data_IF_420123673441
#
_entry.id   IF_420123673441
#
_cell.length_a   1.000
_cell.length_b   1.000
_cell.length_c   1.000
_cell.angle_alpha   90.00
_cell.angle_beta   90.00
_cell.angle_gamma   90.00
#
_symmetry.space_group_name_H-M   'P 1'
#
loop_
_entity.id
_entity.type
_entity.pdbx_description
1 polymer ?
#
# COMPACT_ATOMS: atom_id res chain seq x y z
N UNK A 1 -22.79 12.09 -1.15
CA UNK A 1 -21.59 11.52 -0.97
C UNK A 1 -20.54 12.43 -2.40
N UNK A 2 -19.65 13.45 -1.79
CA UNK A 2 -19.43 14.00 -3.03
C UNK A 2 -18.16 12.64 -3.04
N UNK A 3 -17.86 12.60 -4.77
CA UNK A 3 -16.82 11.91 -5.02
C UNK A 3 -15.38 12.69 -4.42
N UNK A 4 -14.61 11.87 -4.02
CA UNK A 4 -13.08 12.94 -2.97
C UNK A 4 -12.44 13.25 -5.03
N UNK A 5 -12.19 14.69 -4.21
CA UNK A 5 -11.79 15.24 -5.73
C UNK A 5 -10.36 14.44 -6.36
N UNK A 6 -9.74 14.52 -7.38
CA UNK A 6 -8.33 14.45 -7.45
C UNK A 6 -8.11 14.84 -6.89
N UNK A 7 -6.30 14.59 -6.09
CA UNK A 7 -5.87 16.15 -5.33
C UNK A 7 -5.10 16.92 -6.83
N UNK A 8 -4.47 15.88 -7.86
CA UNK A 8 -4.13 16.55 -9.53
C UNK A 8 -4.90 16.99 -9.90
N UNK A 9 -5.11 18.50 -9.92
CA UNK A 9 -6.03 19.11 -11.55
C UNK A 9 -6.17 18.33 -12.33
N UNK A 10 -6.82 18.35 -13.87
CA UNK A 10 -7.40 18.24 -15.12
C UNK A 10 -7.00 16.47 -15.40
N UNK A 11 -7.12 15.66 -14.17
CA UNK A 11 -7.17 14.33 -14.35
C UNK A 11 -8.36 14.06 -14.49
N UNK A 12 -8.60 12.58 -15.29
CA UNK A 12 -9.78 12.08 -16.09
C UNK A 12 -9.75 10.74 -14.84
N UNK A 13 -10.83 10.67 -14.13
CA UNK A 13 -11.31 9.35 -13.64
C UNK A 13 -11.04 8.20 -14.66
N UNK A 14 -10.21 7.36 -14.66
CA UNK A 14 -10.12 5.90 -15.25
C UNK A 14 -11.42 5.06 -14.59
N UNK A 15 -11.02 4.61 -13.41
CA UNK A 15 -11.47 3.49 -12.05
C UNK A 15 -11.36 4.22 -10.81
N UNK A 16 -12.51 3.54 -10.11
CA UNK A 16 -12.53 3.87 -8.92
C UNK A 16 -13.08 2.05 -8.15
N UNK A 17 -12.50 2.24 -7.09
CA UNK A 17 -12.46 0.52 -6.38
C UNK A 17 -12.56 0.73 -4.83
N UNK A 18 -13.59 0.76 -3.94
CA UNK A 18 -13.96 0.38 -2.47
C UNK A 18 -13.15 -0.88 -2.33
N UNK A 19 -12.58 -0.76 -1.35
CA UNK A 19 -11.80 -1.35 -0.57
C UNK A 19 -12.94 -1.85 0.82
N UNK A 20 -13.70 -2.95 0.96
CA UNK A 20 -14.28 -3.09 2.19
C UNK A 20 -13.26 -3.27 3.09
N UNK A 21 -13.88 -2.93 4.35
CA UNK A 21 -13.20 -3.28 5.90
C UNK A 21 -12.70 -5.14 6.06
N UNK A 22 -11.67 -4.46 6.10
CA UNK A 22 -10.66 -6.20 6.41
C UNK A 22 -10.61 -7.42 4.55
N UNK A 23 -10.67 -6.50 3.84
CA UNK A 23 -10.73 -6.91 2.46
C UNK A 23 -9.14 -6.30 1.77
N UNK A 24 -8.74 -6.84 0.44
CA UNK A 24 -7.85 -6.01 -0.51
C UNK A 24 -8.54 -5.77 -1.55
N UNK A 25 -7.93 -5.31 -2.84
CA UNK A 25 -8.09 -5.15 -3.77
C UNK A 25 -6.74 -5.12 -4.80
N UNK A 26 -6.72 -5.61 -5.70
CA UNK A 26 -5.64 -5.71 -7.17
C UNK A 26 -6.36 -4.73 -7.87
N UNK A 27 -5.43 -3.47 -8.10
CA UNK A 27 -5.86 -2.76 -9.47
C UNK A 27 -4.70 -3.00 -10.57
N UNK A 28 -4.59 -2.45 -11.77
CA UNK A 28 -3.78 -2.19 -12.75
C UNK A 28 -3.54 -0.73 -12.52
N UNK A 29 -2.30 -0.16 -12.38
CA UNK A 29 -1.95 1.45 -12.89
C UNK A 29 -0.72 1.36 -14.10
N UNK A 30 -1.27 1.97 -14.87
CA UNK A 30 0.03 2.21 -16.49
C UNK A 30 0.84 3.10 -15.60
N UNK A 31 1.83 3.42 -16.42
CA UNK A 31 2.87 4.40 -16.54
C UNK A 31 1.84 5.59 -16.74
N UNK A 32 2.53 6.68 -15.81
CA UNK A 32 1.87 8.16 -16.35
C UNK A 32 0.20 8.16 -15.59
N UNK A 33 -0.54 7.00 -15.08
CA UNK A 33 -1.49 7.21 -14.47
C UNK A 33 -1.31 7.72 -12.84
N UNK A 34 -2.40 8.20 -12.41
CA UNK A 34 -2.24 8.22 -11.15
C UNK A 34 -3.23 7.35 -10.18
N UNK A 35 -3.06 6.61 -8.89
CA UNK A 35 -3.28 6.14 -8.00
C UNK A 35 -3.64 7.24 -7.00
N UNK A 36 -4.53 7.32 -6.68
CA UNK A 36 -5.59 8.02 -5.43
C UNK A 36 -5.87 7.22 -4.15
N UNK A 37 -5.00 7.06 -3.47
CA UNK A 37 -5.74 6.46 -2.09
C UNK A 37 -6.48 7.60 -0.97
N UNK A 38 -7.79 6.78 -0.74
CA UNK A 38 -8.49 7.90 -0.23
C UNK A 38 -9.19 7.19 1.19
N UNK A 39 -9.12 8.03 2.47
CA UNK A 39 -10.04 7.09 3.72
C UNK A 39 -11.03 7.90 3.19
N UNK A 40 -12.16 7.04 3.24
CA UNK A 40 -13.46 7.56 3.00
C UNK A 40 -14.35 7.92 4.21
N UNK A 41 -14.11 7.55 5.75
CA UNK A 41 -14.83 7.93 6.47
C UNK A 41 -13.99 8.62 7.45
N UNK A 42 -12.18 8.63 7.01
CA UNK A 42 -11.63 8.75 8.50
C UNK A 42 -10.79 7.43 9.58
N UNK A 43 -9.62 8.02 9.85
CA UNK A 43 -8.82 6.76 10.82
C UNK A 43 -8.67 5.17 10.21
N UNK A 44 -8.70 4.90 9.29
CA UNK A 44 -8.43 3.99 8.77
C UNK A 44 -6.83 3.67 8.65
N UNK A 45 -5.88 3.08 8.37
CA UNK A 45 -5.08 2.47 7.93
C UNK A 45 -4.83 1.58 6.96
N UNK A 46 -4.42 1.68 5.79
CA UNK A 46 -4.70 0.62 4.70
C UNK A 46 -3.26 0.20 4.01
N UNK A 47 -3.07 -1.12 4.36
CA UNK A 47 -1.73 -1.86 3.62
C UNK A 47 -1.55 -1.91 2.15
N UNK A 48 -0.85 -1.06 1.69
CA UNK A 48 -0.44 -1.22 0.56
C UNK A 48 1.03 -1.82 -0.34
N UNK A 49 0.88 -2.60 -1.37
CA UNK A 49 1.95 -3.63 -1.84
C UNK A 49 1.69 -3.14 -3.38
N UNK A 50 2.73 -3.10 -4.17
CA UNK A 50 2.63 -2.88 -5.57
C UNK A 50 3.96 -3.46 -5.69
N UNK A 51 3.80 -4.54 -7.36
CA UNK A 51 4.04 -5.13 -8.42
C UNK A 51 4.27 -4.56 -10.05
N UNK A 52 5.49 -4.79 -10.51
CA UNK A 52 5.38 -4.86 -11.91
C UNK A 52 5.11 -5.68 -12.22
N UNK A 53 4.09 -4.93 -13.55
CA UNK A 53 2.83 -6.40 -13.80
C UNK A 53 3.91 -7.32 -14.89
N UNK A 54 4.73 -6.95 -15.11
CA UNK A 54 6.03 -7.68 -16.63
C UNK A 54 6.53 -8.11 -15.92
N UNK A 55 7.05 -8.11 -14.68
CA UNK A 55 8.27 -8.77 -13.75
C UNK A 55 7.48 -8.59 -12.26
N UNK A 56 7.19 -9.20 -11.91
CA UNK A 56 6.46 -9.50 -10.45
C UNK A 56 7.58 -10.09 -9.10
N UNK A 57 8.76 -10.43 -9.99
CA UNK A 57 9.83 -10.06 -8.95
C UNK A 57 10.74 -8.53 -8.61
N UNK A 58 10.31 -8.12 -9.17
CA UNK A 58 10.11 -6.62 -9.12
C UNK A 58 8.76 -5.98 -8.43
N UNK A 59 9.05 -5.56 -7.25
CA UNK A 59 7.49 -5.20 -6.44
C UNK A 59 8.38 -3.77 -5.33
N UNK A 60 7.15 -2.77 -5.09
CA UNK A 60 7.78 -1.62 -3.88
C UNK A 60 8.47 -2.49 -2.73
N UNK A 61 9.54 -1.59 -2.50
CA UNK A 61 10.36 -2.65 -1.29
C UNK A 61 10.09 -1.02 -0.18
N UNK A 62 9.36 -1.23 1.17
CA UNK A 62 9.40 0.04 1.90
C UNK A 62 11.16 0.28 2.25
N UNK A 63 11.54 -0.94 2.91
CA UNK A 63 12.80 -0.81 3.49
C UNK A 63 14.07 -0.38 2.32
N UNK A 64 13.66 -0.49 0.89
CA UNK A 64 14.77 -0.12 -0.35
C UNK A 64 14.63 1.16 -0.36
N UNK A 65 12.90 1.74 -0.03
CA UNK A 65 12.57 3.42 -0.12
C UNK A 65 13.45 4.23 0.74
N UNK A 66 13.14 3.13 2.33
CA UNK A 66 13.84 4.19 3.46
C UNK A 66 15.16 4.04 3.22
N UNK A 67 15.98 3.14 2.85
CA UNK A 67 17.01 3.45 2.56
C UNK A 67 17.57 4.53 1.17
N UNK A 68 17.34 4.41 0.37
CA UNK A 68 17.84 4.78 -0.83
C UNK A 68 16.82 6.40 -0.66
N UNK A 69 16.16 6.94 -0.17
CA UNK A 69 15.76 8.55 0.46
C UNK A 69 16.63 8.63 2.03
N UNK A 70 17.37 7.64 2.46
CA UNK A 70 18.27 8.36 3.62
C UNK A 70 16.88 8.93 4.75
N UNK A 71 15.69 8.33 5.08
CA UNK A 71 14.28 8.66 5.67
C UNK A 71 13.85 7.62 5.75
N UNK A 72 13.02 7.59 7.58
CA UNK A 72 11.82 6.54 7.53
C UNK A 72 10.37 6.73 6.93
N UNK A 73 10.06 8.40 6.19
CA UNK A 73 8.93 8.09 5.93
C UNK A 73 9.35 9.55 4.94
N UNK A 74 8.74 8.71 3.91
CA UNK A 74 8.55 9.18 2.35
C UNK A 74 7.60 10.43 2.58
N UNK A 75 7.92 11.35 1.78
CA UNK A 75 7.23 12.87 1.76
C UNK A 75 6.67 13.14 0.11
N UNK A 76 5.52 14.37 0.23
CA UNK A 76 5.59 14.91 -0.93
C UNK A 76 6.89 15.27 -2.20
N UNK A 77 6.73 14.34 -3.43
CA UNK A 77 8.54 14.62 -4.24
C UNK A 77 9.22 13.31 -4.23
N UNK A 78 8.98 12.52 -2.80
CA UNK A 78 10.10 11.60 -3.04
C UNK A 78 9.27 9.96 -3.88
N UNK A 79 10.63 9.56 -4.61
CA UNK A 79 10.68 8.51 -5.24
C UNK A 79 9.87 7.06 -4.27
N UNK A 80 8.71 6.43 -4.51
CA UNK A 80 8.70 4.74 -3.64
C UNK A 80 10.07 4.17 -4.80
N UNK A 81 10.48 3.19 -3.67
CA UNK A 81 11.53 2.26 -4.54
C UNK A 81 11.10 1.20 -4.94
N UNK A 82 11.26 -0.28 -6.07
CA UNK A 82 11.48 -1.50 -5.77
C UNK A 82 12.58 -1.93 -5.21
N UNK A 83 12.36 -3.19 -4.62
CA UNK A 83 13.57 -4.19 -4.52
C UNK A 83 15.08 -4.00 -4.83
N UNK A 84 14.54 -3.83 -6.95
CA UNK A 84 15.64 -3.28 -7.43
C UNK A 84 16.41 -1.69 -7.39
N UNK A 85 15.80 -0.87 -5.97
CA UNK A 85 16.28 0.39 -6.02
C UNK A 85 15.72 1.28 -7.36
N UNK A 86 15.13 0.94 -8.09
CA UNK A 86 14.82 1.49 -9.28
C UNK A 86 13.56 2.31 -8.91
N UNK A 87 13.56 3.93 -8.88
CA UNK A 87 11.39 4.54 -9.10
C UNK A 87 10.60 3.95 -9.27
N UNK A 88 9.80 3.25 -8.79
CA UNK A 88 8.57 2.32 -9.28
C UNK A 88 7.09 3.64 -8.82
N UNK A 89 6.76 4.37 -8.02
CA UNK A 89 5.96 5.62 -7.76
C UNK A 89 6.37 6.73 -7.15
N UNK A 90 5.61 7.38 -7.71
CA UNK A 90 6.21 9.18 -6.46
C UNK A 90 4.97 9.66 -5.76
N UNK A 91 5.29 9.92 -4.65
CA UNK A 91 4.30 10.62 -4.27
C UNK A 91 3.60 12.15 -4.30
N UNK A 92 2.65 12.20 -5.34
CA UNK A 92 2.58 13.11 -5.67
C UNK A 92 1.79 14.57 -4.95
N UNK A 93 0.43 14.20 -3.89
CA UNK A 93 0.58 14.82 -2.94
C UNK A 93 0.40 14.09 -1.78
N UNK A 94 -0.43 14.82 -0.87
CA UNK A 94 -0.30 13.85 0.76
C UNK A 94 -1.29 14.89 1.84
N UNK A 95 -2.19 14.50 2.30
CA UNK A 95 -2.77 15.67 2.90
C UNK A 95 -3.21 14.96 4.30
N UNK A 96 -2.48 13.71 4.71
CA UNK A 96 -2.09 13.34 5.69
C UNK A 96 -0.96 13.17 6.53
N UNK A 97 -0.05 13.51 5.75
CA UNK A 97 1.28 13.80 6.47
C UNK A 97 1.98 12.45 6.99
N UNK A 98 1.78 11.29 7.37
CA UNK A 98 2.34 10.56 8.25
C UNK A 98 1.41 9.33 7.31
N UNK A 99 2.44 8.49 7.31
CA UNK A 99 3.01 6.78 6.81
C UNK A 99 3.67 5.96 7.67
N UNK A 100 3.75 4.61 7.94
CA UNK A 100 4.26 4.15 7.80
C UNK A 100 5.21 3.13 7.13
N UNK A 101 6.78 2.69 6.46
CA UNK A 101 7.43 2.22 5.96
C UNK A 101 8.17 1.24 6.63
N UNK A 102 7.95 0.99 7.91
CA UNK A 102 9.01 0.12 8.61
C UNK A 102 8.60 -1.10 9.43
N UNK A 103 7.10 -1.15 9.87
CA UNK A 103 6.45 -1.86 10.65
C UNK A 103 6.17 -3.20 9.68
N UNK A 104 5.87 -4.29 9.53
CA UNK A 104 5.12 -4.77 8.35
C UNK A 104 3.73 -5.40 8.59
N UNK A 105 3.00 -5.56 7.76
CA UNK A 105 1.83 -5.34 8.02
C UNK A 105 1.14 -6.44 9.11
N UNK A 106 0.38 -6.22 9.69
CA UNK A 106 -0.50 -7.63 10.96
C UNK A 106 -0.70 -8.78 9.50
N UNK A 107 -0.01 -10.00 10.63
CA UNK A 107 -0.03 -11.08 10.16
C UNK A 107 -0.98 -12.31 11.01
N UNK A 108 -1.27 -13.52 10.93
CA UNK A 108 -1.75 -14.38 11.55
C UNK A 108 -1.07 -14.36 12.88
N UNK A 109 0.49 -14.43 13.00
CA UNK A 109 1.35 -14.95 13.77
C UNK A 109 1.20 -13.62 15.04
N UNK A 110 0.97 -12.38 14.80
CA UNK A 110 1.18 -11.09 15.89
C UNK A 110 0.01 -11.22 16.52
N UNK A 111 -1.09 -11.84 15.71
CA UNK A 111 -2.39 -12.14 16.73
C UNK A 111 -2.46 -13.29 17.62
N UNK A 112 -1.83 -14.03 16.93
CA UNK A 112 -1.73 -15.49 18.14
C UNK A 112 -1.19 -15.11 19.26
N UNK A 113 0.56 -14.54 19.08
CA UNK A 113 1.35 -14.84 20.10
C UNK A 113 1.10 -13.40 20.77
N UNK A 114 0.87 -11.83 20.26
CA UNK A 114 1.09 -10.61 21.25
C UNK A 114 -0.52 -10.93 21.64
N UNK A 115 -1.59 -11.45 21.00
CA UNK A 115 -3.27 -11.34 21.71
C UNK A 115 -3.98 -12.28 21.47
N UNK A 116 -3.26 -13.32 21.83
CA UNK A 116 -4.17 -14.69 22.01
C UNK A 116 -5.17 -14.88 20.91
N UNK A 117 -5.14 -14.47 19.96
CA UNK A 117 -6.08 -14.50 19.13
C UNK A 117 -6.13 -14.93 17.61
N UNK A 118 -5.86 -16.73 17.33
CA UNK A 118 -5.24 -17.19 16.20
C UNK A 118 -5.69 -17.16 14.97
N UNK A 119 -7.43 -16.42 15.45
CA UNK A 119 -7.72 -17.06 14.39
C UNK A 119 -8.61 -15.27 14.12
N UNK A 120 -8.25 -14.13 14.12
CA UNK A 120 -8.38 -13.06 13.80
C UNK A 120 -7.74 -12.62 12.50
N UNK A 121 -8.96 -12.21 12.07
CA UNK A 121 -8.02 -11.76 10.50
C UNK A 121 -7.05 -10.60 10.40
N UNK A 122 -6.26 -10.76 9.48
CA UNK A 122 -5.01 -9.90 9.22
C UNK A 122 -4.82 -9.07 7.80
N UNK A 123 -4.48 -7.99 7.92
CA UNK A 123 -3.92 -7.70 6.67
C UNK A 123 -3.44 -8.64 5.11
N UNK A 124 -1.92 -9.25 5.89
CA UNK A 124 -1.38 -10.30 5.29
C UNK A 124 -2.19 -11.69 4.65
N UNK A 125 -3.23 -12.18 5.49
CA UNK A 125 -4.20 -12.82 4.98
C UNK A 125 -5.58 -12.05 4.23
N UNK A 126 -5.57 -11.01 4.43
CA UNK A 126 -6.54 -9.88 3.72
C UNK A 126 -5.94 -10.24 1.95
N UNK A 127 -4.67 -9.69 2.06
CA UNK A 127 -3.95 -8.96 0.49
C UNK A 127 -3.75 -10.43 0.21
N UNK A 128 -3.63 -11.55 0.61
CA UNK A 128 -3.27 -13.21 -0.05
C UNK A 128 -4.85 -12.97 -0.74
N UNK A 129 -5.43 -13.00 0.24
CA UNK A 129 -7.02 -13.51 -0.68
C UNK A 129 -7.46 -12.61 -1.66
N UNK A 130 -6.57 -11.30 -1.66
CA UNK A 130 -6.86 -10.30 -2.75
C UNK A 130 -6.43 -10.58 -3.85
N UNK A 131 -5.16 -11.37 -3.89
CA UNK A 131 -4.05 -11.97 -4.83
C UNK A 131 -4.54 -12.93 -5.60
N UNK A 132 -4.94 -13.48 -4.85
CA UNK A 132 -5.92 -14.89 -5.52
C UNK A 132 -7.22 -14.77 -6.48
N UNK A 133 -7.55 -13.53 -5.89
CA UNK A 133 -8.71 -13.21 -6.74
C UNK A 133 -8.14 -12.47 -7.91
N UNK A 134 -7.31 -11.62 -7.63
CA UNK A 134 -6.41 -10.85 -9.10
C UNK A 134 -6.30 -12.56 -9.82
N UNK A 135 -5.79 -13.45 -9.54
CA UNK A 135 -5.72 -14.52 -10.22
C UNK A 135 -4.21 -14.48 -10.73
N UNK A 136 -3.46 -14.13 -9.40
CA UNK A 136 -1.54 -14.19 -9.71
C UNK A 136 -0.79 -14.84 -8.48
N UNK A 137 0.28 -15.48 -8.65
CA UNK A 137 0.40 -16.02 -7.66
C UNK A 137 2.02 -15.48 -7.33
N UNK A 138 1.95 -14.29 -7.20
CA UNK A 138 2.96 -13.09 -6.76
C UNK A 138 3.94 -13.92 -5.23
N UNK A 139 4.59 -13.24 -5.05
CA UNK A 139 5.08 -13.49 -3.66
C UNK A 139 4.59 -11.98 -2.91
N UNK A 140 4.10 -12.77 -1.36
CA UNK A 140 3.54 -11.52 -0.63
C UNK A 140 4.21 -11.86 0.55
N UNK A 141 4.69 -10.77 1.61
CA UNK A 141 5.41 -11.08 3.21
C UNK A 141 5.04 -9.55 3.50
N UNK A 142 5.04 -9.78 4.82
CA UNK A 142 4.35 -8.88 5.60
C UNK A 142 5.43 -7.23 5.46
N UNK A 143 6.34 -7.55 5.21
CA UNK A 143 7.59 -6.57 5.06
C UNK A 143 7.50 -5.97 3.70
N UNK A 144 6.57 -6.24 3.12
CA UNK A 144 6.63 -5.78 1.40
C UNK A 144 5.37 -4.69 1.55
N UNK A 145 4.47 -4.32 2.44
CA UNK A 145 3.36 -3.57 2.66
C UNK A 145 3.69 -2.25 3.38
N UNK A 146 3.77 -1.17 2.70
CA UNK A 146 3.67 0.22 3.26
C UNK A 146 2.24 0.34 3.50
N UNK A 147 2.30 0.82 5.20
CA UNK A 147 1.14 1.20 6.06
C UNK A 147 0.98 2.91 5.71
N UNK A 148 -0.17 2.75 5.03
CA UNK A 148 -0.48 4.14 4.51
C UNK A 148 -1.40 4.49 5.89
N UNK A 149 -1.21 6.05 6.02
CA UNK A 149 -1.81 6.32 6.96
C UNK A 149 -1.87 6.38 8.93
N UNK A 150 -0.98 5.48 8.68
CA UNK A 150 -0.53 4.82 9.93
C UNK A 150 0.32 5.99 10.79
N UNK A 151 -0.22 5.84 12.11
CA UNK A 151 1.35 7.10 12.37
C UNK A 151 1.57 5.90 14.13
N UNK A 152 2.84 5.67 13.62
CA UNK A 152 3.31 4.88 14.73
C UNK A 152 4.38 5.36 15.85
N UNK A 153 4.49 7.12 15.86
CA UNK A 153 4.96 7.98 16.38
C UNK A 153 4.66 8.72 17.48
#
# INVERSE_FOLDING_TARGET
MSNPRPVAGEATLVESVEVPAGESRFINVKKGQILQLVDLYGDQVGDFVAYRTDKPDEYLSPAHTCSCLTKLSPEVGDALYSNHRLPLLRIEADDVGHHDFVVPCCDPERYSVDYDLPDHPSCLAGLQRGLDAFGSDWSLHGELAANIFMNNV
#
